data_IF_137850337860
#
_entry.id   IF_137850337860
#
_cell.length_a   1.000
_cell.length_b   1.000
_cell.length_c   1.000
_cell.angle_alpha   90.00
_cell.angle_beta   90.00
_cell.angle_gamma   90.00
#
_symmetry.space_group_name_H-M   'P 1'
#
loop_
_entity.id
_entity.type
_entity.pdbx_description
1 polymer ?
#
# COMPACT_ATOMS: atom_id res chain seq x y z
N UNK A 1 2.95 -13.08 4.18
CA UNK A 1 2.36 -11.95 4.24
C UNK A 1 1.78 -11.37 5.20
N UNK A 2 1.43 -10.38 6.10
CA UNK A 2 0.09 -9.82 6.87
C UNK A 2 -0.64 -9.55 6.46
N UNK A 3 -2.31 -9.59 6.45
CA UNK A 3 -3.41 -9.15 6.47
C UNK A 3 -3.32 -7.93 7.42
N UNK A 4 -4.16 -6.69 6.87
CA UNK A 4 -4.36 -5.89 7.77
C UNK A 4 -5.73 -4.95 8.22
N UNK A 5 -6.81 -5.68 8.99
CA UNK A 5 -7.62 -5.13 9.40
C UNK A 5 -7.58 -3.47 9.55
N UNK A 6 -8.86 -2.87 8.84
CA UNK A 6 -8.90 -1.34 8.75
C UNK A 6 -10.41 -1.53 8.73
N UNK A 7 -11.32 -0.84 9.76
CA UNK A 7 -12.65 -0.40 10.17
C UNK A 7 -12.56 0.72 8.96
N UNK A 8 -14.08 0.46 8.61
CA UNK A 8 -14.55 1.14 7.44
C UNK A 8 -14.86 2.87 8.25
N UNK A 9 -14.96 3.89 7.43
CA UNK A 9 -15.07 5.04 8.06
C UNK A 9 -15.87 5.88 7.21
N UNK A 10 -16.51 6.24 7.64
CA UNK A 10 -17.66 6.84 7.10
C UNK A 10 -17.39 8.45 6.05
N UNK A 11 -17.80 8.14 5.31
CA UNK A 11 -17.24 9.25 3.97
C UNK A 11 -17.73 11.28 4.50
N UNK A 12 -19.31 11.12 5.29
CA UNK A 12 -19.54 12.37 6.12
C UNK A 12 -18.07 13.00 6.86
N UNK A 13 -17.04 11.89 7.52
CA UNK A 13 -15.90 12.58 7.66
C UNK A 13 -15.17 13.71 6.51
N UNK A 14 -15.15 13.06 6.04
CA UNK A 14 -13.56 13.58 4.71
C UNK A 14 -14.38 14.68 4.22
N UNK A 15 -16.10 14.65 3.69
CA UNK A 15 -16.98 15.86 3.48
C UNK A 15 -17.06 16.61 4.13
N UNK A 16 -17.08 16.70 5.25
CA UNK A 16 -16.62 17.77 6.39
C UNK A 16 -15.91 19.10 6.40
N UNK A 17 -14.64 18.25 5.77
CA UNK A 17 -13.32 19.21 5.41
C UNK A 17 -13.19 19.91 3.98
N UNK A 18 -14.06 19.80 2.97
CA UNK A 18 -14.33 20.02 1.75
C UNK A 18 -15.22 20.87 1.61
N UNK A 19 -15.65 21.64 0.15
CA UNK A 19 -16.44 22.43 -0.34
C UNK A 19 -17.18 21.53 -1.03
N UNK A 20 -18.31 22.26 -1.46
CA UNK A 20 -19.45 21.90 -2.10
C UNK A 20 -19.12 20.75 -3.48
N UNK A 21 -18.03 21.66 -4.02
CA UNK A 21 -17.37 21.06 -5.17
C UNK A 21 -16.72 20.01 -5.72
N UNK A 22 -15.76 20.22 -4.11
CA UNK A 22 -14.63 18.70 -4.04
C UNK A 22 -15.66 17.64 -3.96
N UNK A 23 -16.80 17.50 -2.87
CA UNK A 23 -17.63 16.80 -2.58
C UNK A 23 -18.72 16.04 -3.60
N UNK A 24 -19.08 16.57 -4.57
CA UNK A 24 -19.74 16.70 -6.05
C UNK A 24 -18.89 15.95 -6.77
N UNK A 25 -17.27 16.32 -6.81
CA UNK A 25 -16.25 15.39 -7.50
C UNK A 25 -16.13 14.54 -7.02
N UNK A 26 -15.92 13.88 -5.18
CA UNK A 26 -15.43 13.18 -4.84
C UNK A 26 -16.79 12.05 -5.04
N UNK A 27 -18.23 12.51 -4.99
CA UNK A 27 -19.16 11.82 -5.18
C UNK A 27 -19.04 11.01 -6.79
N UNK A 28 -19.21 11.88 -7.55
CA UNK A 28 -19.33 11.37 -9.09
C UNK A 28 -17.85 10.76 -9.15
N UNK A 29 -16.86 10.40 -8.71
CA UNK A 29 -15.30 9.45 -8.97
C UNK A 29 -15.59 8.58 -8.09
N UNK A 30 -16.17 8.62 -6.87
CA UNK A 30 -16.47 7.33 -6.42
C UNK A 30 -17.65 6.32 -7.00
N UNK A 31 -18.59 6.90 -7.79
CA UNK A 31 -19.88 6.38 -8.19
C UNK A 31 -19.03 5.58 -9.53
N UNK A 32 -18.15 6.04 -10.22
CA UNK A 32 -17.37 5.82 -11.47
C UNK A 32 -16.42 4.51 -11.14
N UNK A 33 -15.81 4.75 -9.93
CA UNK A 33 -14.60 3.11 -9.39
C UNK A 33 -15.99 2.37 -9.10
N UNK A 34 -17.12 2.49 -8.48
CA UNK A 34 -18.06 1.46 -8.27
C UNK A 34 -17.80 0.77 -9.45
N UNK A 35 -18.24 0.95 -10.36
CA UNK A 35 -18.71 0.56 -11.75
C UNK A 35 -17.39 -0.22 -12.40
N UNK A 36 -15.74 0.66 -11.79
CA UNK A 36 -15.31 -0.23 -12.74
C UNK A 36 -14.61 -0.92 -11.65
N UNK A 37 -14.74 -0.94 -10.41
CA UNK A 37 -14.29 -2.38 -9.87
C UNK A 37 -15.01 -3.36 -9.38
N UNK A 38 -16.60 -3.18 -10.22
CA UNK A 38 -17.25 -4.15 -9.49
C UNK A 38 -16.89 -5.62 -9.79
N UNK A 39 -17.05 -6.38 -8.42
CA UNK A 39 -16.94 -7.82 -8.60
C UNK A 39 -14.91 -8.08 -8.36
N UNK A 40 -14.20 -6.56 -8.20
CA UNK A 40 -12.88 -6.78 -8.19
C UNK A 40 -12.37 -6.49 -7.01
N UNK A 41 -11.08 -6.84 -6.47
CA UNK A 41 -10.39 -6.66 -5.09
C UNK A 41 -9.84 -5.67 -5.05
N UNK A 42 -9.57 -4.55 -4.54
CA UNK A 42 -8.15 -3.33 -4.84
C UNK A 42 -7.15 -3.71 -3.37
N UNK A 43 -6.01 -4.61 -3.79
CA UNK A 43 -5.45 -4.74 -3.21
C UNK A 43 -3.99 -3.78 -2.97
N UNK A 44 -4.04 -3.66 -1.69
CA UNK A 44 -2.89 -2.22 -1.18
C UNK A 44 -1.90 -2.68 -0.46
N UNK A 45 -0.39 -2.46 -1.02
CA UNK A 45 0.39 -3.40 -0.55
C UNK A 45 1.32 -2.66 -0.04
N UNK A 46 2.15 -2.50 1.39
CA UNK A 46 3.19 -1.62 2.15
C UNK A 46 3.95 -2.70 2.80
N UNK A 47 5.26 -2.09 2.66
CA UNK A 47 6.75 -2.47 3.00
C UNK A 47 6.36 -3.00 4.73
N UNK A 48 5.68 -2.71 5.52
CA UNK A 48 5.52 -2.32 6.50
C UNK A 48 4.13 -1.99 7.18
N UNK A 49 3.37 -2.64 8.39
CA UNK A 49 2.35 -2.68 8.61
C UNK A 49 2.42 -1.23 9.81
N UNK A 50 3.61 -0.94 10.58
CA UNK A 50 4.11 0.11 11.33
C UNK A 50 3.21 0.99 11.34
N UNK A 51 2.32 1.33 12.15
CA UNK A 51 1.33 2.59 12.09
C UNK A 51 1.75 3.19 12.60
N UNK A 52 1.76 5.03 12.36
CA UNK A 52 2.18 6.22 12.78
C UNK A 52 3.31 6.99 11.69
N UNK A 53 3.68 5.70 11.14
CA UNK A 53 5.21 6.68 9.92
C UNK A 53 5.18 6.43 9.37
N UNK A 54 5.34 7.10 7.66
CA UNK A 54 5.76 6.50 6.35
C UNK A 54 4.29 5.92 5.42
N UNK A 55 4.31 5.11 4.73
CA UNK A 55 3.09 5.17 4.18
C UNK A 55 1.89 4.57 4.61
N UNK A 56 2.24 3.23 5.63
CA UNK A 56 0.71 3.10 6.53
C UNK A 56 0.07 3.88 7.28
N UNK A 57 0.67 5.27 7.69
CA UNK A 57 0.01 6.40 8.22
C UNK A 57 -0.92 6.99 6.96
N UNK A 58 -0.86 6.84 5.82
CA UNK A 58 -1.46 7.78 5.12
C UNK A 58 -2.33 6.89 4.27
N UNK A 59 -1.81 5.45 4.18
CA UNK A 59 -2.78 4.49 3.12
C UNK A 59 -4.01 3.95 4.27
N UNK A 60 -3.87 3.85 5.89
CA UNK A 60 -4.86 3.38 6.80
C UNK A 60 -6.23 4.11 6.65
N UNK A 61 -5.82 5.43 6.74
CA UNK A 61 -7.37 6.17 6.19
C UNK A 61 -7.94 6.22 4.76
N UNK A 62 -7.10 6.15 3.88
CA UNK A 62 -7.50 5.97 2.66
C UNK A 62 -8.22 4.31 2.74
N UNK A 63 -7.85 3.57 3.01
CA UNK A 63 -8.52 2.08 2.56
C UNK A 63 -9.45 1.97 3.60
N UNK A 64 -9.37 2.73 4.88
CA UNK A 64 -10.52 2.71 5.56
C UNK A 64 -12.14 3.72 4.86
N UNK A 65 -11.59 5.07 4.49
CA UNK A 65 -12.76 5.69 3.17
C UNK A 65 -13.47 4.68 2.43
N UNK A 66 -12.32 3.75 1.70
CA UNK A 66 -12.73 3.39 0.72
C UNK A 66 -13.31 1.86 1.01
N UNK A 67 -13.12 1.34 2.13
CA UNK A 67 -14.01 0.49 2.33
C UNK A 67 -15.47 0.89 3.36
N UNK A 68 -15.51 2.23 3.77
CA UNK A 68 -16.79 2.78 3.54
C UNK A 68 -17.77 3.02 2.69
N UNK A 69 -17.22 3.63 1.57
CA UNK A 69 -17.90 3.32 0.37
C UNK A 69 -18.58 2.26 -0.03
N UNK A 70 -18.29 0.90 0.37
CA UNK A 70 -18.05 -0.19 0.01
C UNK A 70 -17.44 -0.67 -1.17
N UNK A 71 -16.72 -0.32 -1.36
CA UNK A 71 -15.09 -0.76 -2.41
C UNK A 71 -14.80 -2.33 -1.56
N UNK A 72 -14.45 -3.53 -2.37
CA UNK A 72 -13.44 -4.49 -1.93
C UNK A 72 -12.13 -4.19 -1.77
N UNK A 73 -11.80 -3.49 -0.88
CA UNK A 73 -10.15 -3.23 -0.69
C UNK A 73 -9.46 -3.95 0.31
N UNK A 74 -8.18 -4.22 0.38
CA UNK A 74 -7.94 -5.19 1.33
C UNK A 74 -6.45 -4.93 1.31
N UNK A 75 -5.48 -4.96 2.32
CA UNK A 75 -4.03 -4.48 2.77
C UNK A 75 -3.41 -5.35 3.20
N UNK A 76 -2.15 -5.81 2.69
CA UNK A 76 -1.15 -6.68 2.68
C UNK A 76 -0.31 -6.02 3.06
N UNK A 77 0.84 -6.52 4.10
CA UNK A 77 2.19 -5.80 4.16
C UNK A 77 2.84 -6.79 4.50
N UNK A 78 3.98 -6.48 3.96
CA UNK A 78 5.08 -7.65 3.77
C UNK A 78 5.82 -8.42 4.72
N UNK A 79 5.66 -9.72 4.95
CA UNK A 79 6.58 -9.93 6.34
C UNK A 79 8.14 -10.06 5.54
N UNK A 80 8.91 -9.24 6.45
CA UNK A 80 9.74 -8.57 5.92
C UNK A 80 11.01 -8.65 7.89
N UNK A 81 11.95 -9.69 7.81
CA UNK A 81 13.01 -9.71 9.15
C UNK A 81 13.48 -7.68 8.84
N UNK A 82 13.95 -7.38 10.33
CA UNK A 82 14.25 -6.05 10.16
C UNK A 82 15.62 -5.12 9.70
N UNK A 83 16.28 -6.73 8.98
CA UNK A 83 17.24 -6.25 7.71
C UNK A 83 16.68 -5.59 6.61
N UNK A 84 15.57 -6.25 6.25
CA UNK A 84 14.66 -5.59 4.86
C UNK A 84 14.17 -4.27 5.55
N UNK A 85 13.61 -4.24 6.23
CA UNK A 85 13.35 -2.61 6.49
C UNK A 85 14.07 -1.82 6.88
N UNK A 86 15.52 -2.23 6.64
CA UNK A 86 16.83 -1.01 7.32
C UNK A 86 17.59 -0.53 5.33
N UNK A 87 17.48 -2.02 4.56
CA UNK A 87 17.46 -1.74 2.95
C UNK A 87 16.10 -0.99 2.66
N UNK A 88 14.99 -1.47 3.21
CA UNK A 88 13.83 -0.32 2.52
C UNK A 88 13.95 1.22 2.51
N UNK A 89 14.35 1.60 4.32
CA UNK A 89 14.91 2.95 4.19
C UNK A 89 15.82 3.52 4.00
N UNK A 90 16.80 2.71 3.09
CA UNK A 90 18.13 2.98 2.56
C UNK A 90 17.72 3.81 1.17
N UNK A 91 16.94 2.58 0.33
CA UNK A 91 16.58 2.83 -0.62
C UNK A 91 15.29 4.33 -0.79
N UNK A 92 14.33 4.03 0.15
CA UNK A 92 13.30 4.99 0.18
C UNK A 92 14.02 6.95 0.35
N UNK A 93 15.16 6.84 1.28
CA UNK A 93 16.19 7.83 1.45
C UNK A 93 16.65 8.38 -0.04
N UNK A 94 17.70 7.26 -0.43
CA UNK A 94 18.17 7.39 -1.77
C UNK A 94 17.52 8.18 -2.92
N UNK A 95 16.41 7.57 -3.10
CA UNK A 95 15.42 8.18 -4.02
C UNK A 95 15.32 9.41 -3.69
N UNK A 96 14.88 10.04 -2.28
CA UNK A 96 14.73 11.09 -2.14
C UNK A 96 15.92 11.79 -1.96
N UNK A 97 17.09 11.75 -2.84
CA UNK A 97 18.29 12.61 -2.43
C UNK A 97 18.98 12.26 -1.17
N UNK A 98 18.26 11.44 -0.29
CA UNK A 98 18.94 12.09 1.14
C UNK A 98 19.79 10.47 1.24
N UNK A 99 21.23 10.50 2.39
CA UNK A 99 22.21 9.69 2.62
C UNK A 99 21.32 8.56 3.67
N UNK A 100 20.42 9.08 4.34
CA UNK A 100 19.86 7.87 4.84
C UNK A 100 20.69 7.76 6.03
N UNK A 101 20.79 6.53 6.85
CA UNK A 101 21.90 6.18 7.65
C UNK A 101 23.00 5.75 7.13
N UNK A 102 23.75 5.96 5.76
CA UNK A 102 24.71 5.77 5.36
C UNK A 102 25.67 4.40 5.29
N UNK A 103 24.49 3.81 5.07
CA UNK A 103 24.79 2.01 5.36
C UNK A 103 24.82 1.57 3.36
N UNK A 104 25.21 0.37 3.26
CA UNK A 104 25.40 0.33 1.78
C UNK A 104 24.56 -0.63 1.16
N UNK A 105 24.12 -0.23 -0.09
CA UNK A 105 23.28 -1.11 -0.73
C UNK A 105 24.02 -1.99 -1.75
N UNK A 106 24.60 -3.17 -0.91
CA UNK A 106 25.50 -4.12 -2.10
C UNK A 106 25.01 -5.28 -2.54
N UNK A 107 25.30 -6.21 -2.96
CA UNK A 107 25.10 -7.70 -3.17
C UNK A 107 24.41 -7.95 -2.07
N UNK A 108 25.27 -8.29 -1.05
CA UNK A 108 24.37 -8.68 0.16
C UNK A 108 23.02 -8.35 0.44
N UNK A 109 22.36 -6.90 0.26
CA UNK A 109 21.51 -6.25 0.83
C UNK A 109 20.87 -6.69 -0.24
N UNK A 110 21.05 -6.68 -2.28
CA UNK A 110 20.37 -6.96 -2.80
C UNK A 110 19.61 -8.31 -2.18
N UNK A 111 20.36 -9.25 -2.36
CA UNK A 111 19.69 -10.66 -1.96
C UNK A 111 19.01 -10.72 -1.10
N UNK A 112 19.19 -10.33 -0.03
CA UNK A 112 17.86 -9.91 0.89
C UNK A 112 16.65 -9.57 0.66
N UNK A 113 17.22 -8.32 -0.41
CA UNK A 113 15.75 -7.86 -0.86
C UNK A 113 14.96 -8.65 -1.92
N UNK A 114 15.73 -9.20 -2.74
CA UNK A 114 15.14 -9.85 -3.46
C UNK A 114 14.53 -11.41 -3.39
N UNK A 115 14.92 -11.73 -1.98
CA UNK A 115 14.74 -12.93 -1.76
C UNK A 115 13.65 -12.76 -0.40
N UNK A 116 13.23 -11.88 0.15
CA UNK A 116 11.93 -11.62 0.98
C UNK A 116 11.04 -11.24 0.02
N UNK A 117 11.31 -10.15 -0.84
CA UNK A 117 9.90 -10.06 -2.37
C UNK A 117 9.54 -11.06 -2.80
N UNK A 118 10.40 -11.90 -3.27
CA UNK A 118 10.12 -13.24 -3.66
C UNK A 118 9.23 -14.33 -2.92
N UNK A 119 9.82 -14.65 -2.07
CA UNK A 119 8.90 -15.01 -0.33
C UNK A 119 7.54 -14.41 -0.40
N UNK A 120 7.29 -13.12 -0.44
CA UNK A 120 5.75 -12.23 -0.26
C UNK A 120 5.11 -12.33 -2.15
N UNK A 121 5.66 -12.45 -2.73
CA UNK A 121 5.02 -12.73 -3.91
C UNK A 121 4.50 -14.27 -4.25
N UNK A 122 4.94 -15.04 -4.03
CA UNK A 122 4.22 -16.28 -4.01
C UNK A 122 3.44 -15.86 -3.02
N UNK A 123 2.79 -15.69 -2.17
CA UNK A 123 1.67 -15.37 -0.97
C UNK A 123 0.69 -14.65 -1.84
N UNK A 124 1.49 -13.59 -2.98
CA UNK A 124 0.19 -13.31 -3.35
C UNK A 124 -0.42 -13.67 -4.62
N UNK A 125 0.52 -14.16 -5.25
CA UNK A 125 -0.42 -14.83 -6.48
C UNK A 125 -1.15 -15.89 -6.02
N UNK A 126 -1.14 -16.51 -4.63
CA UNK A 126 -2.39 -17.59 -4.43
C UNK A 126 -3.59 -16.63 -4.13
N UNK A 127 -3.99 -15.00 -4.00
CA UNK A 127 -4.55 -14.72 -3.46
C UNK A 127 -5.32 -13.68 -4.45
N UNK A 128 -4.36 -13.02 -4.82
CA UNK A 128 -5.04 -12.13 -5.94
C UNK A 128 -5.23 -12.84 -7.56
N UNK A 129 -6.36 -12.29 -7.83
CA UNK A 129 -7.00 -12.71 -9.02
C UNK A 129 -6.80 -11.86 -10.29
N UNK A 130 -6.50 -12.44 -11.32
CA UNK A 130 -6.30 -11.72 -12.88
C UNK A 130 -6.61 -10.48 -13.02
N UNK A 131 -7.71 -10.52 -12.61
CA UNK A 131 -8.68 -8.73 -12.55
C UNK A 131 -8.73 -7.62 -11.47
N UNK A 132 -7.81 -8.06 -10.59
CA UNK A 132 -7.73 -7.43 -9.41
C UNK A 132 -7.24 -6.74 -9.63
N UNK A 133 -7.15 -5.21 -8.49
CA UNK A 133 -5.87 -4.22 -8.87
C UNK A 133 -4.79 -4.06 -7.75
N UNK A 134 -3.68 -4.50 -7.96
CA UNK A 134 -2.55 -4.27 -7.22
C UNK A 134 -1.99 -2.69 -6.98
N UNK A 135 -2.38 -2.04 -5.81
CA UNK A 135 -1.55 -0.73 -5.30
C UNK A 135 0.00 -1.25 -4.72
N UNK A 136 0.94 -0.70 -5.34
CA UNK A 136 2.37 -1.28 -4.24
C UNK A 136 2.53 0.07 -4.11
N UNK A 137 2.99 0.31 -2.56
CA UNK A 137 3.29 1.43 -1.98
C UNK A 137 4.60 1.27 -1.55
N UNK A 138 5.19 2.56 -1.63
CA UNK A 138 6.49 3.22 -1.38
C UNK A 138 7.38 2.12 -2.34
N UNK A 139 8.47 2.99 -2.91
CA UNK A 139 9.29 1.92 -3.33
C UNK A 139 10.36 0.63 -3.71
N UNK A 140 10.17 0.44 -1.79
CA UNK A 140 10.45 -1.13 -1.43
C UNK A 140 9.40 -2.40 -2.08
N UNK A 141 8.48 -2.24 -2.50
CA UNK A 141 7.47 -2.76 -2.68
C UNK A 141 7.30 -2.93 -4.15
N UNK A 142 8.21 -2.22 -5.16
CA UNK A 142 8.18 -2.21 -6.58
C UNK A 142 8.68 -3.00 -7.16
N UNK A 143 9.66 -4.51 -6.29
CA UNK A 143 10.26 -5.45 -6.68
C UNK A 143 9.20 -6.53 -7.45
N UNK A 144 7.90 -6.30 -6.45
CA UNK A 144 6.57 -7.49 -6.53
C UNK A 144 6.08 -7.37 -8.02
N UNK A 145 6.39 -6.36 -8.77
CA UNK A 145 5.43 -5.81 -10.25
C UNK A 145 6.09 -6.70 -11.20
N UNK A 146 7.10 -8.23 -10.52
CA UNK A 146 8.00 -9.00 -11.81
C UNK A 146 7.07 -9.75 -12.73
#
# INVERSE_FOLDING_TARGET
MGDIDVAPLPLSHLESHLDEVAVRRLRTSLAGAEALLEGRTVWTVTPSAAAGSGPAGTVAPLVGYALGTGLDVRWLSLDAPAEFTRIAARLHAGIHGDRGDGGKLGDKQRDIYEHVLSSNAENIVDEVRPDDVVILHDPPTAGLAK
#
